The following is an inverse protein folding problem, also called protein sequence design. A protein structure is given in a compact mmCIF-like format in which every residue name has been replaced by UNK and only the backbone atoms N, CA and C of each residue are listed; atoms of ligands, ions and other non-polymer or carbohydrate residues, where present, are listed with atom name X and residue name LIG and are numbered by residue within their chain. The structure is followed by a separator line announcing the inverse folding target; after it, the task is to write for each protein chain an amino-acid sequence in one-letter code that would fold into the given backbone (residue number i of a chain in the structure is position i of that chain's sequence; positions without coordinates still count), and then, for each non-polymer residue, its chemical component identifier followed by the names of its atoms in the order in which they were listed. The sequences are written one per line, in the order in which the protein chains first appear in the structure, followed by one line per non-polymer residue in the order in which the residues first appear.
data_IF_213715904952
#
_entry.id   IF_213715904952
#
_cell.length_a   1.000
_cell.length_b   1.000
_cell.length_c   1.000
_cell.angle_alpha   90.00
_cell.angle_beta   90.00
_cell.angle_gamma   90.00
#
_symmetry.space_group_name_H-M   'P 1'
#
loop_
_entity.id
_entity.type
_entity.pdbx_description
1 polymer ?
#
# COMPACT_ATOMS: atom_id res chain seq x y z
N UNK A 1 -32.51 29.03 -22.97
CA UNK A 1 -32.46 27.79 -22.47
C UNK A 1 -30.50 27.65 -23.12
N UNK A 2 -29.53 27.29 -22.34
CA UNK A 2 -28.70 27.23 -23.07
C UNK A 2 -28.57 25.79 -23.29
N UNK A 3 -28.20 25.61 -24.39
CA UNK A 3 -28.09 24.21 -25.75
C UNK A 3 -26.80 23.51 -25.14
N UNK A 4 -25.88 24.46 -24.08
CA UNK A 4 -24.42 23.68 -23.67
C UNK A 4 -24.36 23.23 -22.26
N UNK A 5 -23.49 22.06 -21.80
CA UNK A 5 -23.18 21.48 -20.66
C UNK A 5 -21.49 22.55 -20.69
N UNK A 6 -21.27 22.76 -19.68
CA UNK A 6 -19.43 23.68 -19.19
C UNK A 6 -19.24 22.33 -18.17
N UNK A 7 -18.33 21.41 -19.35
CA UNK A 7 -17.94 20.57 -18.66
C UNK A 7 -15.89 20.52 -18.26
N UNK A 8 -15.35 20.22 -17.14
CA UNK A 8 -13.78 20.54 -16.91
C UNK A 8 -13.11 19.41 -17.21
N UNK A 9 -12.72 19.08 -18.66
CA UNK A 9 -11.38 18.47 -18.97
C UNK A 9 -9.67 18.61 -18.45
N UNK A 10 -9.74 17.33 -17.77
CA UNK A 10 -8.53 17.49 -16.87
C UNK A 10 -7.36 17.22 -18.03
N UNK A 11 -6.30 17.84 -18.27
CA UNK A 11 -5.36 17.68 -19.15
C UNK A 11 -4.47 16.21 -17.80
N UNK A 12 -4.04 15.44 -18.76
CA UNK A 12 -2.90 14.08 -18.15
C UNK A 12 -1.59 15.05 -17.26
N UNK A 13 -1.74 16.24 -16.94
CA UNK A 13 -0.93 16.95 -16.36
C UNK A 13 -0.95 17.38 -14.95
N UNK A 14 -0.86 17.40 -14.04
CA UNK A 14 -1.09 17.70 -12.78
C UNK A 14 -1.34 19.25 -12.81
N UNK A 15 -2.44 19.93 -12.22
CA UNK A 15 -3.07 21.18 -11.97
C UNK A 15 -3.33 21.95 -13.30
N UNK A 16 -3.59 21.62 -14.30
CA UNK A 16 -4.04 21.79 -15.87
C UNK A 16 -5.43 21.02 -16.28
N UNK A 17 -6.38 22.31 -16.14
CA UNK A 17 -8.02 21.46 -16.48
C UNK A 17 -8.39 22.51 -17.68
N UNK A 18 -9.09 22.41 -18.53
CA UNK A 18 -9.95 23.43 -19.09
C UNK A 18 -11.32 22.61 -18.91
N UNK A 19 -12.13 24.31 -19.12
CA UNK A 19 -14.00 24.30 -19.57
C UNK A 19 -13.97 24.05 -21.23
N UNK A 20 -14.83 23.04 -21.28
CA UNK A 20 -15.39 22.70 -22.54
C UNK A 20 -16.84 22.88 -22.49
N UNK A 21 -17.57 23.14 -23.60
CA UNK A 21 -18.70 23.57 -23.86
C UNK A 21 -19.32 22.07 -24.61
N UNK A 22 -20.25 21.29 -23.98
CA UNK A 22 -20.42 19.87 -24.86
C UNK A 22 -22.10 20.33 -25.05
N UNK A 23 -22.81 20.21 -26.69
CA UNK A 23 -23.91 20.26 -27.13
C UNK A 23 -24.72 18.96 -26.77
N UNK A 24 -25.82 19.45 -25.54
CA UNK A 24 -27.06 18.70 -24.79
C UNK A 24 -27.79 17.71 -25.93
N UNK A 25 -28.09 18.54 -26.92
CA UNK A 25 -28.79 17.85 -27.94
C UNK A 25 -27.42 16.47 -28.51
N UNK A 26 -26.49 16.56 -29.14
CA UNK A 26 -25.63 15.28 -29.12
C UNK A 26 -25.90 14.50 -27.88
N UNK A 27 -25.41 15.02 -26.84
CA UNK A 27 -25.27 14.10 -25.67
C UNK A 27 -26.94 13.27 -25.89
N UNK A 28 -27.65 13.70 -25.78
CA UNK A 28 -29.18 13.21 -26.06
C UNK A 28 -29.14 12.35 -27.06
N UNK A 29 -28.57 12.39 -28.02
CA UNK A 29 -28.89 11.56 -29.26
C UNK A 29 -27.62 9.91 -29.17
N UNK A 30 -26.69 10.51 -28.35
CA UNK A 30 -25.82 8.99 -27.61
C UNK A 30 -26.45 7.82 -27.10
N UNK A 31 -27.61 8.13 -26.50
CA UNK A 31 -28.21 7.00 -25.40
C UNK A 31 -28.31 5.94 -26.26
N UNK A 32 -28.17 4.77 -25.85
CA UNK A 32 -27.99 3.82 -26.93
C UNK A 32 -27.49 3.36 -27.65
N UNK A 33 -26.54 4.30 -27.98
CA UNK A 33 -26.21 4.02 -29.72
C UNK A 33 -24.69 4.14 -29.64
N UNK A 34 -23.68 3.67 -30.92
CA UNK A 34 -22.34 4.03 -31.01
C UNK A 34 -21.57 4.83 -31.93
N UNK A 35 -20.75 5.28 -31.73
CA UNK A 35 -20.08 6.10 -32.16
C UNK A 35 -18.86 5.82 -32.27
N UNK A 36 -17.87 6.37 -33.21
CA UNK A 36 -16.86 6.51 -33.94
C UNK A 36 -15.79 7.53 -33.05
N UNK A 37 -14.48 7.40 -32.72
CA UNK A 37 -13.12 7.70 -31.98
C UNK A 37 -13.17 9.52 -32.22
N UNK A 38 -13.66 9.69 -33.76
CA UNK A 38 -13.82 10.75 -34.17
C UNK A 38 -14.97 11.44 -33.69
N UNK A 39 -16.28 10.63 -33.80
CA UNK A 39 -17.38 11.30 -33.27
C UNK A 39 -16.98 11.60 -31.78
N UNK A 40 -16.46 10.92 -31.13
CA UNK A 40 -16.22 10.91 -30.01
C UNK A 40 -15.62 12.63 -29.72
N UNK A 41 -14.59 12.26 -30.76
CA UNK A 41 -13.82 13.88 -30.35
C UNK A 41 -14.28 14.46 -30.37
N UNK A 42 -14.89 14.88 -31.57
CA UNK A 42 -16.21 15.92 -31.91
C UNK A 42 -17.15 16.49 -30.71
N UNK A 43 -17.75 15.59 -30.25
CA UNK A 43 -18.55 15.78 -29.73
C UNK A 43 -18.36 16.10 -27.99
N UNK A 44 -16.94 15.71 -27.57
CA UNK A 44 -16.57 15.69 -25.96
C UNK A 44 -15.41 16.61 -26.14
N UNK A 45 -15.23 16.97 -27.31
CA UNK A 45 -13.72 18.14 -26.85
C UNK A 45 -14.12 19.11 -28.62
N UNK A 46 -15.23 19.74 -28.99
CA UNK A 46 -15.47 20.28 -30.45
C UNK A 46 -14.60 21.42 -30.23
N UNK A 47 -13.87 22.21 -29.39
CA UNK A 47 -13.08 23.07 -29.71
C UNK A 47 -11.69 22.78 -30.38
N UNK A 48 -10.99 21.53 -29.53
CA UNK A 48 -9.87 21.15 -30.01
C UNK A 48 -10.15 20.01 -31.82
N UNK A 49 -11.16 19.43 -31.88
CA UNK A 49 -11.71 18.87 -33.23
C UNK A 49 -11.62 19.73 -34.38
N UNK A 50 -12.56 21.00 -33.86
CA UNK A 50 -12.11 22.52 -34.96
C UNK A 50 -10.94 22.67 -35.29
N UNK A 51 -10.05 23.00 -34.30
CA UNK A 51 -8.89 23.24 -34.59
C UNK A 51 -7.91 22.50 -35.72
N UNK A 52 -8.08 20.86 -35.22
CA UNK A 52 -7.67 19.81 -35.94
C UNK A 52 -8.35 18.56 -36.13
N UNK A 53 -8.75 18.62 -37.23
CA UNK A 53 -9.99 17.57 -37.29
C UNK A 53 -10.07 16.96 -37.77
N UNK A 54 -8.50 16.25 -38.33
CA UNK A 54 -7.46 14.87 -38.72
C UNK A 54 -6.69 14.78 -37.96
N UNK A 55 -6.45 15.56 -36.51
CA UNK A 55 -5.86 14.91 -35.63
C UNK A 55 -5.91 13.11 -35.47
N UNK A 56 -4.37 12.43 -35.60
CA UNK A 56 -4.89 11.14 -34.54
C UNK A 56 -5.13 10.97 -33.00
N UNK A 57 -5.59 10.50 -32.72
CA UNK A 57 -5.93 10.71 -31.09
C UNK A 57 -4.83 9.55 -30.80
N UNK A 58 -4.04 9.64 -29.71
CA UNK A 58 -3.59 9.58 -28.79
C UNK A 58 -3.83 8.56 -27.68
N UNK A 59 -3.93 7.17 -27.61
CA UNK A 59 -5.06 6.34 -26.91
C UNK A 59 -5.40 6.69 -24.98
N UNK A 60 -3.86 7.99 -24.44
CA UNK A 60 -4.51 8.70 -23.35
C UNK A 60 -5.46 9.63 -23.25
N UNK A 61 -5.57 10.33 -24.34
CA UNK A 61 -6.90 11.30 -24.97
C UNK A 61 -8.19 10.73 -25.05
N UNK A 62 -8.22 9.58 -26.05
CA UNK A 62 -9.18 8.88 -25.75
C UNK A 62 -9.89 8.73 -24.42
N UNK A 63 -9.29 7.52 -24.04
CA UNK A 63 -9.38 7.49 -22.56
C UNK A 63 -9.91 8.45 -21.43
N UNK A 64 -9.51 10.09 -22.07
CA UNK A 64 -10.06 10.91 -20.93
C UNK A 64 -11.17 11.40 -21.81
N UNK A 65 -11.60 11.22 -23.07
CA UNK A 65 -13.07 11.40 -23.68
C UNK A 65 -14.21 10.44 -23.13
N UNK A 66 -13.46 9.61 -22.71
CA UNK A 66 -14.57 8.58 -22.44
C UNK A 66 -15.04 8.67 -21.36
N UNK A 67 -13.60 8.95 -20.43
CA UNK A 67 -14.25 8.99 -18.67
C UNK A 67 -15.27 10.48 -19.03
N UNK A 68 -14.77 11.29 -19.60
CA UNK A 68 -16.03 12.47 -19.24
C UNK A 68 -17.50 12.00 -19.92
N UNK A 69 -17.23 11.28 -21.07
CA UNK A 69 -18.56 10.35 -21.24
C UNK A 69 -19.06 9.73 -19.72
N UNK A 70 -18.77 9.04 -19.40
CA UNK A 70 -19.04 8.17 -18.11
C UNK A 70 -19.99 9.52 -17.29
N UNK A 71 -19.70 10.79 -17.18
CA UNK A 71 -20.57 11.86 -16.76
C UNK A 71 -21.70 11.81 -17.33
N UNK A 72 -22.23 11.19 -18.43
CA UNK A 72 -23.61 11.21 -18.56
C UNK A 72 -24.27 9.53 -18.90
N UNK A 73 -23.39 8.50 -18.84
CA UNK A 73 -24.42 7.42 -19.18
C UNK A 73 -23.80 6.04 -17.97
N UNK A 74 -24.85 5.32 -18.15
CA UNK A 74 -24.19 4.35 -16.71
C UNK A 74 -22.86 3.33 -17.06
N UNK A 75 -22.95 3.44 -18.77
CA UNK A 75 -21.78 2.21 -19.03
C UNK A 75 -21.41 2.87 -20.66
N UNK A 76 -20.24 3.19 -20.73
CA UNK A 76 -19.37 3.54 -22.16
C UNK A 76 -18.55 2.47 -21.75
N UNK A 77 -18.42 1.72 -23.86
CA UNK A 77 -17.67 0.65 -23.51
C UNK A 77 -17.13 0.42 -24.91
N UNK A 78 -15.85 0.30 -24.86
CA UNK A 78 -15.62 0.04 -26.22
C UNK A 78 -15.64 -1.28 -27.14
N UNK A 79 -16.36 -1.43 -27.87
CA UNK A 79 -16.15 -2.39 -28.92
C UNK A 79 -15.77 -2.55 -29.98
N UNK A 80 -15.81 -3.90 -31.07
CA UNK A 80 -15.13 -3.83 -32.18
C UNK A 80 -16.38 -3.24 -33.12
N UNK A 81 -16.16 -2.91 -33.97
CA UNK A 81 -17.08 -2.15 -34.94
C UNK A 81 -17.70 -3.51 -36.03
N UNK A 82 -18.91 -3.60 -36.06
CA UNK A 82 -19.69 -4.46 -36.77
C UNK A 82 -19.65 -4.90 -38.28
N UNK A 83 -19.08 -3.46 -38.81
CA UNK A 83 -19.03 -3.40 -40.48
C UNK A 83 -17.60 -3.50 -40.63
N UNK A 84 -16.43 -2.97 -39.65
CA UNK A 84 -14.63 -3.31 -39.81
C UNK A 84 -14.55 -3.94 -38.08
N UNK A 85 -14.23 -4.97 -38.51
CA UNK A 85 -13.92 -5.37 -36.72
C UNK A 85 -11.91 -5.22 -36.74
N UNK A 86 -11.40 -4.47 -37.26
CA UNK A 86 -10.08 -3.86 -37.23
C UNK A 86 -10.72 -2.57 -36.32
N UNK A 87 -11.61 -2.08 -36.51
CA UNK A 87 -12.17 -0.32 -36.31
C UNK A 87 -12.54 -0.69 -34.58
N UNK A 88 -12.61 0.03 -33.71
CA UNK A 88 -13.29 -0.20 -32.61
C UNK A 88 -14.31 1.48 -32.38
N UNK A 89 -15.31 1.30 -31.95
CA UNK A 89 -16.06 2.25 -32.01
C UNK A 89 -16.55 2.62 -30.13
N UNK A 90 -17.10 3.66 -29.59
CA UNK A 90 -17.58 3.69 -28.63
C UNK A 90 -19.08 3.22 -28.56
N UNK A 91 -19.69 2.32 -27.62
CA UNK A 91 -21.24 2.29 -27.54
C UNK A 91 -21.84 2.97 -25.84
N UNK A 92 -22.64 3.91 -25.88
CA UNK A 92 -22.92 4.43 -24.60
C UNK A 92 -24.27 3.54 -24.12
N UNK A 93 -24.58 3.50 -22.74
CA UNK A 93 -25.83 2.66 -22.56
C UNK A 93 -26.44 4.37 -22.39
N UNK A 94 -27.23 3.83 -21.14
CA UNK A 94 -28.78 4.96 -20.96
C UNK A 94 -28.14 6.03 -20.19
N UNK A 95 -28.72 7.05 -20.35
CA UNK A 95 -28.33 8.59 -19.94
C UNK A 95 -29.01 8.15 -18.10
N UNK A 96 -28.00 8.72 -17.05
CA UNK A 96 -28.29 8.74 -15.81
C UNK A 96 -29.50 9.88 -15.57
N UNK A 97 -29.59 10.44 -16.47
CA UNK A 97 -30.93 11.95 -16.06
C UNK A 97 -31.45 11.74 -17.71
N UNK A 98 -32.90 12.25 -17.67
CA UNK A 98 -33.53 12.27 -19.30
C UNK A 98 -33.73 13.45 -19.98
N UNK A 99 -32.98 14.54 -19.02
CA UNK A 99 -32.15 15.80 -19.63
C UNK A 99 -30.78 15.89 -20.17
N UNK A 100 -30.13 15.11 -19.58
CA UNK A 100 -28.56 14.62 -19.90
C UNK A 100 -27.55 15.35 -19.14
N UNK A 101 -28.05 15.58 -18.38
CA UNK A 101 -26.97 16.36 -17.31
C UNK A 101 -26.18 15.50 -16.84
N UNK A 102 -24.57 16.30 -16.62
CA UNK A 102 -23.85 14.85 -16.23
C UNK A 102 -23.75 15.29 -14.59
N UNK A 103 -23.58 14.06 -14.36
CA UNK A 103 -23.38 13.66 -12.92
C UNK A 103 -22.01 14.17 -12.32
N UNK A 104 -21.62 14.26 -11.26
CA UNK A 104 -20.17 14.41 -10.49
C UNK A 104 -19.58 13.29 -10.85
N UNK A 105 -18.29 13.55 -11.63
CA UNK A 105 -17.29 12.06 -11.78
C UNK A 105 -17.32 11.06 -10.72
N UNK A 106 -18.18 9.95 -10.90
CA UNK A 106 -17.44 8.99 -9.85
C UNK A 106 -16.05 8.36 -10.44
N UNK A 107 -14.78 9.08 -9.50
CA UNK A 107 -13.82 8.18 -9.83
C UNK A 107 -13.78 6.91 -9.09
N UNK A 108 -13.60 6.07 -10.28
CA UNK A 108 -13.72 4.31 -9.77
C UNK A 108 -12.89 4.19 -9.13
N UNK A 109 -11.46 5.24 -9.01
CA UNK A 109 -10.44 4.90 -8.33
C UNK A 109 -10.36 5.55 -6.83
N UNK A 110 -11.57 6.03 -6.24
CA UNK A 110 -12.23 6.32 -5.15
C UNK A 110 -12.89 5.06 -4.79
N UNK A 111 -13.72 4.42 -5.04
CA UNK A 111 -14.29 3.25 -4.53
C UNK A 111 -13.64 2.56 -3.97
N UNK A 112 -13.66 2.96 -2.41
CA UNK A 112 -13.01 2.30 -1.54
C UNK A 112 -13.44 0.28 -1.99
N UNK A 113 -12.12 -0.31 -1.83
CA UNK A 113 -12.28 -1.29 -1.99
C UNK A 113 -12.65 -2.27 -0.54
N UNK A 114 -13.42 -3.34 -1.34
CA UNK A 114 -14.01 -3.92 0.18
C UNK A 114 -13.70 -4.17 1.94
N UNK A 115 -12.17 -4.13 1.60
CA UNK A 115 -11.38 -3.86 2.67
C UNK A 115 -10.94 -2.75 3.40
N UNK A 116 -10.89 -1.25 2.86
CA UNK A 116 -11.19 -0.43 3.54
C UNK A 116 -12.73 0.02 3.72
N UNK A 117 -13.97 -0.57 3.09
CA UNK A 117 -15.29 -0.27 4.28
C UNK A 117 -15.27 -0.89 5.24
N UNK A 118 -14.69 -2.41 5.69
CA UNK A 118 -14.86 -3.27 6.27
C UNK A 118 -14.21 -2.54 7.44
N UNK A 119 -12.98 -2.03 7.65
CA UNK A 119 -11.89 -1.12 8.38
C UNK A 119 -12.62 0.26 8.42
N UNK A 120 -13.68 0.91 7.56
CA UNK A 120 -14.22 1.79 8.43
C UNK A 120 -15.12 1.86 9.29
N UNK A 121 -16.25 0.46 8.75
CA UNK A 121 -16.98 -0.28 9.44
C UNK A 121 -16.68 -0.33 10.93
N UNK A 122 -15.37 -0.90 11.24
CA UNK A 122 -14.77 -1.67 12.30
C UNK A 122 -14.29 -0.42 12.83
N UNK A 123 -13.91 0.80 12.58
CA UNK A 123 -13.69 2.48 13.09
C UNK A 123 -14.56 2.20 13.93
N UNK A 124 -15.78 2.97 13.07
CA UNK A 124 -17.11 3.58 13.15
C UNK A 124 -17.63 2.80 14.53
N UNK A 125 -17.72 1.29 14.68
CA UNK A 125 -18.28 0.36 15.34
C UNK A 125 -17.39 0.53 16.84
N UNK A 126 -16.35 0.85 16.58
CA UNK A 126 -15.58 0.68 18.04
C UNK A 126 -15.48 2.35 18.61
N UNK A 127 -15.91 3.30 17.63
CA UNK A 127 -16.38 4.96 18.26
C UNK A 127 -17.69 4.69 19.17
N UNK A 128 -18.67 4.06 18.30
CA UNK A 128 -19.99 3.92 18.81
C UNK A 128 -19.63 3.13 20.19
N UNK A 129 -19.20 2.30 20.07
CA UNK A 129 -18.87 1.32 21.65
C UNK A 129 -18.48 1.49 22.61
N UNK A 130 -17.21 2.19 22.38
CA UNK A 130 -15.99 2.66 23.41
C UNK A 130 -15.70 3.88 23.40
N UNK A 131 -15.29 3.98 24.58
CA UNK A 131 -14.67 5.60 25.36
C UNK A 131 -12.85 5.14 24.23
N UNK A 132 -12.86 6.01 22.81
CA UNK A 132 -11.49 6.34 22.47
C UNK A 132 -10.50 7.37 22.99
N UNK A 133 -9.50 6.74 23.66
CA UNK A 133 -8.74 7.42 24.22
C UNK A 133 -8.66 8.64 23.47
N UNK A 134 -8.30 10.14 23.99
CA UNK A 134 -8.30 11.67 23.74
C UNK A 134 -6.48 11.65 23.54
N UNK A 135 -5.61 10.48 23.11
CA UNK A 135 -4.27 10.57 23.19
C UNK A 135 -3.52 10.14 21.47
N UNK A 136 -2.15 11.04 21.42
CA UNK A 136 -1.72 10.84 20.11
C UNK A 136 -0.90 9.46 20.43
N UNK A 137 -1.16 8.29 18.89
CA UNK A 137 -0.56 7.27 18.82
C UNK A 137 -0.21 7.27 17.39
N UNK A 138 0.98 6.11 17.37
CA UNK A 138 1.27 5.51 16.06
C UNK A 138 0.18 5.13 15.29
N UNK A 139 -0.24 4.92 13.60
CA UNK A 139 -0.96 4.26 12.98
C UNK A 139 -0.91 2.53 13.54
N UNK A 140 -0.01 2.47 13.78
CA UNK A 140 0.43 0.86 14.00
C UNK A 140 -0.51 0.43 15.91
N UNK A 141 -0.52 1.29 16.27
CA UNK A 141 -0.91 1.75 17.67
C UNK A 141 -2.24 1.92 17.78
N UNK A 142 -2.82 2.61 16.75
CA UNK A 142 -4.13 2.78 16.33
C UNK A 142 -4.97 1.56 15.76
N UNK A 143 -4.19 0.50 15.09
CA UNK A 143 -5.30 -0.21 14.54
C UNK A 143 -5.16 -1.20 15.47
N UNK A 144 -4.39 -1.52 16.53
CA UNK A 144 -4.38 -2.65 17.97
C UNK A 144 -5.65 -2.38 18.42
N UNK A 145 -5.60 -0.55 18.85
CA UNK A 145 -6.89 -0.38 19.46
C UNK A 145 -8.14 -0.21 19.07
N UNK A 146 -8.35 -0.23 17.69
CA UNK A 146 -9.51 -0.45 16.73
C UNK A 146 -9.62 -1.96 16.83
N UNK A 147 -8.93 -3.09 17.40
CA UNK A 147 -8.50 -4.72 17.22
C UNK A 147 -8.58 -4.75 15.64
N UNK A 148 -7.65 -4.27 14.77
CA UNK A 148 -7.61 -4.62 13.26
C UNK A 148 -6.07 -5.48 13.12
N UNK A 149 -5.53 -5.42 14.59
CA UNK A 149 -4.17 -6.23 14.71
C UNK A 149 -3.76 -6.61 15.93
N UNK A 150 -3.52 -7.76 16.14
CA UNK A 150 -3.37 -7.94 17.18
C UNK A 150 -1.69 -7.28 17.80
N UNK A 151 -1.78 -7.41 19.29
CA UNK A 151 -0.38 -6.47 19.75
C UNK A 151 0.93 -7.63 19.43
N UNK A 152 0.16 -9.17 19.75
CA UNK A 152 1.12 -10.16 19.16
C UNK A 152 2.01 -10.00 17.99
N UNK A 153 1.34 -9.13 16.88
CA UNK A 153 1.71 -8.86 15.92
C UNK A 153 2.61 -8.02 15.56
N UNK A 154 2.40 -6.63 16.75
CA UNK A 154 3.25 -5.60 16.58
C UNK A 154 4.83 -6.40 17.29
N UNK A 155 4.58 -7.06 18.54
CA UNK A 155 6.07 -7.79 19.33
C UNK A 155 6.63 -8.58 18.03
N UNK A 156 6.05 -9.33 17.27
CA UNK A 156 6.97 -9.99 16.22
C UNK A 156 7.65 -9.24 15.12
N UNK A 157 6.86 -8.04 14.30
CA UNK A 157 7.25 -7.44 13.86
C UNK A 157 8.54 -6.54 13.98
N UNK A 158 8.11 -5.92 15.48
CA UNK A 158 9.52 -5.17 16.21
C UNK A 158 10.51 -6.00 16.45
N UNK A 159 10.54 -7.27 16.93
CA UNK A 159 11.27 -8.30 17.24
C UNK A 159 12.17 -8.62 15.99
N UNK A 160 11.84 -9.17 14.65
CA UNK A 160 12.19 -9.11 13.67
C UNK A 160 13.21 -8.11 13.09
N UNK A 161 12.37 -6.60 13.66
CA UNK A 161 13.44 -5.33 12.98
C UNK A 161 14.68 -5.11 13.69
N UNK A 162 14.49 -5.53 14.83
CA UNK A 162 15.53 -5.51 16.02
C UNK A 162 16.43 -7.14 16.20
N UNK A 163 16.33 -7.60 15.25
CA UNK A 163 16.79 -9.09 14.78
C UNK A 163 17.87 -9.31 13.58
N UNK A 164 17.42 -8.16 12.91
CA UNK A 164 18.44 -7.26 12.10
C UNK A 164 20.36 -6.54 12.86
N UNK A 165 19.85 -5.79 14.00
CA UNK A 165 20.49 -5.52 14.78
C UNK A 165 21.64 -6.76 15.71
N UNK A 166 22.47 -6.67 15.10
CA UNK A 166 23.86 -7.67 15.68
C UNK A 166 24.07 -6.46 17.31
N UNK A 167 23.86 -7.47 18.88
CA UNK A 167 23.96 -7.09 19.77
C UNK A 167 25.43 -6.16 20.05
N UNK A 168 25.49 -5.42 21.25
CA UNK A 168 26.50 -4.57 21.46
C UNK A 168 27.89 -6.18 21.27
N UNK A 169 27.68 -7.14 21.00
CA UNK A 169 28.70 -8.06 21.66
C UNK A 169 28.72 -9.39 20.63
N UNK A 170 27.81 -8.69 19.10
CA UNK A 170 28.09 -9.36 18.22
C UNK A 170 27.14 -10.52 17.77
N UNK A 171 26.22 -10.63 18.70
CA UNK A 171 25.46 -11.92 18.23
C UNK A 171 24.24 -11.77 17.66
N UNK A 172 23.67 -12.79 16.40
CA UNK A 172 22.62 -12.45 15.85
C UNK A 172 21.33 -13.29 16.45
N UNK A 173 20.44 -12.43 16.23
CA UNK A 173 19.11 -13.04 16.64
C UNK A 173 18.52 -13.89 15.93
N UNK A 174 17.88 -15.57 16.55
CA UNK A 174 17.73 -16.76 15.14
C UNK A 174 16.63 -16.41 15.69
N UNK A 175 15.12 -16.99 14.55
CA UNK A 175 13.93 -17.49 14.79
C UNK A 175 13.88 -18.69 14.52
N UNK A 176 14.03 -19.56 15.75
CA UNK A 176 14.20 -20.94 15.81
C UNK A 176 13.03 -21.95 14.78
N UNK A 177 11.94 -21.44 15.11
CA UNK A 177 10.36 -22.79 14.65
C UNK A 177 9.51 -21.81 14.81
N UNK A 178 8.58 -22.14 13.85
CA UNK A 178 7.04 -21.85 13.43
C UNK A 178 6.74 -22.74 14.42
N UNK A 179 6.03 -22.36 15.77
CA UNK A 179 5.01 -23.72 16.52
C UNK A 179 4.39 -23.82 16.10
N UNK A 180 3.44 -25.30 16.37
CA UNK A 180 2.49 -25.67 15.59
C UNK A 180 1.20 -24.44 15.62
N UNK A 181 1.38 -23.75 16.48
CA UNK A 181 0.06 -22.79 17.31
C UNK A 181 0.26 -21.03 15.79
N UNK A 182 1.26 -21.40 15.19
CA UNK A 182 1.98 -19.75 14.37
C UNK A 182 2.74 -19.11 15.28
N UNK A 183 3.82 -19.66 16.21
CA UNK A 183 4.50 -18.56 17.25
C UNK A 183 5.53 -18.42 16.69
N UNK A 184 6.92 -17.67 16.39
CA UNK A 184 8.35 -17.73 15.99
C UNK A 184 8.81 -17.85 17.63
N UNK A 185 9.15 -19.04 18.21
CA UNK A 185 9.41 -19.23 18.69
C UNK A 185 11.32 -18.28 18.86
N UNK A 186 11.48 -17.64 19.59
CA UNK A 186 12.75 -16.73 20.01
C UNK A 186 13.68 -17.51 20.50
N UNK A 187 14.66 -17.98 20.00
CA UNK A 187 15.93 -18.45 20.51
C UNK A 187 16.90 -17.77 20.44
N UNK A 188 17.65 -17.26 21.41
CA UNK A 188 19.38 -16.26 20.96
C UNK A 188 20.52 -17.54 21.07
N UNK A 189 20.87 -17.99 19.81
CA UNK A 189 21.69 -18.67 19.76
C UNK A 189 22.80 -17.68 19.44
N UNK A 190 24.13 -17.94 20.18
CA UNK A 190 25.46 -17.16 20.08
C UNK A 190 26.30 -18.10 18.67
N UNK A 191 26.49 -17.20 17.75
CA UNK A 191 27.13 -17.49 16.80
C UNK A 191 28.85 -17.21 17.29
N UNK A 192 28.94 -18.46 18.07
CA UNK A 192 30.65 -18.39 18.29
C UNK A 192 31.36 -18.43 17.16
N UNK A 193 32.25 -17.51 16.80
CA UNK A 193 32.46 -17.21 15.11
C UNK A 193 34.07 -17.52 15.98
N UNK A 194 34.59 -18.68 16.52
CA UNK A 194 35.86 -19.09 16.66
C UNK A 194 36.13 -20.11 15.76
N UNK A 195 36.60 -19.55 14.57
CA UNK A 195 37.67 -19.82 14.00
C UNK A 195 38.53 -20.63 14.75
N UNK A 196 38.34 -21.88 15.08
CA UNK A 196 39.02 -23.01 15.54
C UNK A 196 38.80 -24.16 15.52
N UNK A 197 38.87 -24.60 14.00
CA UNK A 197 38.18 -25.60 13.54
C UNK A 197 40.01 -26.44 13.71
N UNK A 198 40.38 -26.99 14.85
CA UNK A 198 41.75 -27.77 14.91
C UNK A 198 40.99 -29.56 13.83
N UNK A 199 41.50 -29.14 12.35
CA UNK A 199 40.92 -30.15 12.06
C UNK A 199 42.18 -31.53 12.00
N UNK A 200 41.14 -32.32 12.34
CA UNK A 200 42.17 -33.75 12.39
C UNK A 200 40.92 -34.39 12.18
N UNK A 201 40.92 -35.33 11.26
CA UNK A 201 39.94 -37.11 10.55
C UNK A 201 39.22 -36.35 10.17
N UNK A 202 38.84 -36.51 8.88
CA UNK A 202 38.37 -37.68 7.38
C UNK A 202 37.10 -37.51 7.73
N UNK A 203 35.78 -36.58 8.21
CA UNK A 203 34.51 -36.89 8.21
C UNK A 203 34.28 -34.71 7.74
N UNK A 204 34.53 -34.49 7.16
CA UNK A 204 33.95 -32.55 6.58
C UNK A 204 33.05 -32.52 5.56
N UNK A 205 33.20 -33.91 4.81
CA UNK A 205 32.00 -33.67 3.77
C UNK A 205 30.35 -33.50 4.41
N UNK A 206 30.28 -34.37 5.13
CA UNK A 206 28.58 -34.19 5.74
C UNK A 206 28.58 -33.21 6.81
N UNK A 207 29.61 -32.69 7.45
CA UNK A 207 28.95 -31.57 8.55
C UNK A 207 28.62 -30.28 7.86
N UNK A 208 29.41 -29.98 6.85
CA UNK A 208 29.82 -28.64 5.89
C UNK A 208 28.25 -28.88 5.15
N UNK A 209 27.75 -29.97 4.57
CA UNK A 209 26.78 -29.77 3.44
C UNK A 209 25.28 -29.61 4.60
N UNK A 210 25.50 -30.19 5.58
CA UNK A 210 24.67 -30.09 6.61
C UNK A 210 24.20 -28.72 7.03
N UNK A 211 25.48 -28.11 7.87
CA UNK A 211 25.51 -26.85 8.07
C UNK A 211 24.50 -25.74 7.14
N UNK A 212 25.38 -26.14 5.59
CA UNK A 212 24.82 -25.10 4.34
C UNK A 212 23.11 -25.20 4.41
N UNK A 213 22.85 -26.25 4.29
CA UNK A 213 21.85 -26.77 3.76
C UNK A 213 20.54 -26.08 5.12
N UNK A 214 21.09 -26.24 6.41
CA UNK A 214 20.43 -25.45 7.71
C UNK A 214 20.38 -23.92 7.25
N UNK A 215 21.48 -23.56 6.92
CA UNK A 215 21.31 -21.77 6.94
C UNK A 215 20.88 -21.08 5.91
N UNK A 216 20.57 -22.36 4.56
CA UNK A 216 19.80 -21.70 3.44
C UNK A 216 18.28 -22.39 3.93
N UNK A 217 18.32 -23.13 4.47
CA UNK A 217 16.21 -23.48 4.86
C UNK A 217 16.10 -22.04 5.92
N UNK A 218 17.04 -21.84 7.55
CA UNK A 218 16.71 -21.17 7.80
C UNK A 218 16.99 -19.23 7.38
N UNK A 219 17.29 -19.15 6.11
CA UNK A 219 17.17 -17.90 5.38
C UNK A 219 16.19 -17.93 4.94
N UNK A 220 16.08 -19.08 3.83
CA UNK A 220 14.41 -19.10 3.39
C UNK A 220 13.35 -18.67 4.44
N UNK A 221 13.36 -19.43 5.41
CA UNK A 221 11.92 -19.31 6.94
C UNK A 221 12.02 -18.02 7.03
N UNK A 222 13.30 -17.37 7.45
CA UNK A 222 13.35 -16.00 7.54
C UNK A 222 12.81 -15.12 6.54
N UNK A 223 12.87 -14.70 5.12
CA UNK A 223 12.52 -14.34 3.99
C UNK A 223 11.22 -14.43 3.82
N UNK A 224 10.41 -15.69 3.79
CA UNK A 224 8.99 -15.79 4.07
C UNK A 224 8.69 -14.88 5.18
N UNK A 225 8.96 -15.26 6.63
CA UNK A 225 7.99 -14.50 7.50
C UNK A 225 8.41 -12.84 7.37
N UNK A 226 9.51 -12.47 6.73
CA UNK A 226 9.58 -11.09 6.62
C UNK A 226 8.49 -10.65 5.56
N UNK A 227 8.59 -11.28 4.64
CA UNK A 227 7.55 -10.83 3.03
C UNK A 227 5.98 -10.59 3.71
N UNK A 228 5.94 -11.93 4.78
CA UNK A 228 4.58 -11.94 5.58
C UNK A 228 3.84 -10.66 5.83
N UNK A 229 5.14 -10.23 7.29
CA UNK A 229 4.73 -9.01 7.91
C UNK A 229 5.03 -7.85 7.28
N UNK A 230 5.43 -7.60 5.74
CA UNK A 230 5.79 -6.68 5.39
C UNK A 230 4.59 -6.44 4.25
N UNK A 231 3.79 -7.63 3.86
CA UNK A 231 2.69 -7.79 3.37
C UNK A 231 1.49 -7.39 4.18
N UNK A 232 1.70 -7.82 5.21
CA UNK A 232 0.46 -7.70 6.44
C UNK A 232 0.28 -6.12 6.71
N UNK A 233 1.50 -5.51 7.19
CA UNK A 233 1.65 -4.08 7.45
C UNK A 233 1.05 -2.94 6.25
N UNK A 234 1.60 -3.53 5.10
CA UNK A 234 0.94 -2.81 4.02
C UNK A 234 -0.46 -2.41 4.03
N UNK A 235 -0.62 -3.48 3.65
CA UNK A 235 -2.30 -4.09 3.70
C UNK A 235 -3.17 -3.20 4.99
N UNK A 236 -2.76 -3.73 6.04
CA UNK A 236 -3.76 -2.75 7.10
C UNK A 236 -3.23 -1.43 6.93
N UNK A 237 -1.80 -1.07 7.36
CA UNK A 237 -2.39 0.86 6.88
C UNK A 237 -2.85 1.61 5.85
N UNK A 238 -2.62 0.59 4.55
CA UNK A 238 -3.03 1.33 3.25
C UNK A 238 -4.65 1.12 3.43
N UNK A 239 -5.10 0.32 3.97
CA UNK A 239 -6.98 0.03 4.35
C UNK A 239 -7.45 1.37 5.17
N UNK A 240 -6.76 1.32 6.63
CA UNK A 240 -6.78 1.98 7.83
C UNK A 240 -6.38 3.51 7.13
N UNK A 241 -5.32 3.98 6.21
CA UNK A 241 -5.24 5.17 5.77
C UNK A 241 -6.58 5.77 4.92
N UNK A 242 -7.18 4.92 4.22
CA UNK A 242 -8.19 5.06 3.43
C UNK A 242 -9.67 5.31 3.64
N UNK A 243 -9.57 4.92 4.71
CA UNK A 243 -10.42 4.83 5.62
C UNK A 243 -11.04 6.11 6.48
N UNK A 244 -9.82 5.95 7.11
CA UNK A 244 -9.72 7.71 7.84
C UNK A 244 -9.41 8.85 7.26
N UNK A 245 -9.26 8.92 6.08
CA UNK A 245 -9.18 9.91 4.88
C UNK A 245 -10.82 10.56 4.80
N UNK A 246 -11.45 8.98 4.46
CA UNK A 246 -13.25 9.30 3.99
C UNK A 246 -13.90 9.65 5.18
N UNK A 247 -13.66 9.23 6.27
CA UNK A 247 -14.16 9.48 7.79
C UNK A 247 -13.83 10.93 8.19
N UNK A 248 -12.60 11.56 7.64
CA UNK A 248 -12.39 12.99 8.11
C UNK A 248 -12.84 13.48 6.65
N UNK A 249 -13.01 12.87 5.84
CA UNK A 249 -13.54 14.02 4.75
C UNK A 249 -15.12 14.07 4.68
N UNK A 250 -15.71 13.52 4.82
CA UNK A 250 -17.48 12.95 5.21
C UNK A 250 -17.54 13.48 6.74
N UNK A 251 -16.35 14.30 7.56
CA UNK A 251 -16.42 15.15 8.97
C UNK A 251 -17.25 13.96 9.72
N UNK A 252 -16.98 13.09 9.93
CA UNK A 252 -17.20 11.81 11.14
C UNK A 252 -15.88 12.33 11.85
N UNK A 253 -14.68 12.39 11.78
CA UNK A 253 -13.64 12.31 12.46
C UNK A 253 -12.62 13.67 12.06
N UNK A 254 -12.31 13.80 13.02
CA UNK A 254 -11.03 14.70 12.90
C UNK A 254 -9.24 14.28 12.91
N UNK A 255 -8.68 14.07 11.91
CA UNK A 255 -7.03 13.69 12.59
C UNK A 255 -6.13 15.19 13.14
N UNK A 256 -5.70 14.99 13.86
CA UNK A 256 -4.61 15.62 14.23
C UNK A 256 -2.80 14.78 14.04
N UNK A 257 -2.03 15.54 13.77
CA UNK A 257 -1.14 14.58 13.72
C UNK A 257 0.58 15.42 14.04
N UNK A 258 1.40 15.12 14.68
CA UNK A 258 2.65 15.99 15.08
C UNK A 258 3.76 14.44 15.08
N UNK A 259 5.10 15.05 14.88
CA UNK A 259 6.28 14.36 14.89
C UNK A 259 6.65 14.10 16.19
N UNK A 260 7.11 13.21 17.07
CA UNK A 260 8.01 12.67 18.64
C UNK A 260 9.09 12.06 18.04
N UNK A 261 10.06 12.22 18.85
CA UNK A 261 11.28 11.31 18.43
C UNK A 261 12.00 10.92 20.02
N UNK A 262 12.59 10.23 20.28
CA UNK A 262 12.98 9.10 21.19
C UNK A 262 14.39 10.39 21.05
N UNK A 263 14.54 11.10 21.93
CA UNK A 263 15.67 11.84 22.42
C UNK A 263 16.31 11.14 23.21
N UNK A 264 17.55 11.55 22.92
CA UNK A 264 18.92 11.18 23.88
C UNK A 264 19.43 11.89 24.26
N UNK A 265 19.07 11.65 25.64
CA UNK A 265 20.32 12.46 26.60
C UNK A 265 21.07 11.84 27.43
N UNK A 266 22.01 12.10 28.20
CA UNK A 266 22.90 11.98 29.78
C UNK A 266 22.45 11.77 30.65
N UNK A 267 23.01 10.52 31.57
CA UNK A 267 22.72 10.75 32.95
C UNK A 267 23.74 10.95 33.62
N UNK A 268 23.46 11.39 35.09
CA UNK A 268 25.28 11.58 35.40
C UNK A 268 25.86 11.42 35.51
N UNK A 269 26.34 9.67 34.98
CA UNK A 269 27.04 8.62 34.97
C UNK A 269 27.34 8.61 33.42
N UNK A 270 26.94 9.55 32.40
CA UNK A 270 27.39 9.41 31.37
C UNK A 270 26.45 8.63 30.50
N UNK A 271 25.79 7.32 30.98
CA UNK A 271 25.10 6.95 29.89
C UNK A 271 23.75 7.52 28.95
N UNK A 272 23.83 6.83 27.62
CA UNK A 272 22.80 7.23 27.26
C UNK A 272 21.21 6.77 27.35
N UNK A 273 20.29 7.40 27.54
CA UNK A 273 19.04 7.37 27.67
C UNK A 273 18.03 8.02 26.69
N UNK A 274 16.73 7.52 26.71
CA UNK A 274 16.07 7.93 25.64
C UNK A 274 14.48 8.76 26.45
N UNK A 275 14.08 9.70 26.34
CA UNK A 275 13.36 10.49 26.41
C UNK A 275 12.02 10.74 24.91
N UNK A 276 10.77 10.32 25.03
CA UNK A 276 9.84 11.04 24.07
C UNK A 276 9.84 12.40 24.36
N UNK A 277 9.67 13.15 22.82
CA UNK A 277 9.85 14.30 23.35
C UNK A 277 8.99 14.33 21.14
N UNK A 278 8.49 15.70 21.90
CA UNK A 278 7.26 16.38 20.41
C UNK A 278 8.18 17.59 20.18
N UNK A 279 8.64 17.33 18.75
CA UNK A 279 9.20 18.39 17.81
C UNK A 279 7.87 19.69 17.61
N UNK A 280 8.87 20.67 17.57
CA UNK A 280 8.26 21.91 17.41
C UNK A 280 8.27 22.33 16.28
N UNK A 281 7.53 23.50 15.65
CA UNK A 281 7.80 23.86 14.04
C UNK A 281 8.89 23.62 13.48
N UNK A 282 9.69 24.33 14.07
CA UNK A 282 11.79 24.14 13.28
C UNK A 282 12.08 23.58 12.84
N UNK A 283 12.19 22.19 14.06
CA UNK A 283 12.46 20.91 14.23
C UNK A 283 11.83 20.03 13.52
N UNK A 284 10.63 20.42 12.90
CA UNK A 284 9.59 19.27 12.27
C UNK A 284 10.42 19.75 10.62
N UNK A 285 10.36 20.88 10.46
CA UNK A 285 10.89 21.38 9.24
C UNK A 285 11.80 20.84 9.26
N UNK A 286 13.42 20.78 10.13
CA UNK A 286 14.88 20.52 9.85
C UNK A 286 14.62 18.84 9.46
N UNK A 287 13.73 18.12 10.16
CA UNK A 287 13.25 16.64 10.26
C UNK A 287 13.00 16.55 8.81
N UNK A 288 12.17 17.21 8.39
CA UNK A 288 11.78 16.77 6.69
C UNK A 288 12.30 17.11 5.75
N UNK A 289 13.82 18.15 6.01
CA UNK A 289 14.84 17.99 5.07
C UNK A 289 15.86 16.99 5.38
N UNK A 290 16.25 16.26 6.52
CA UNK A 290 16.90 15.20 6.66
C UNK A 290 16.11 14.30 6.00
N UNK A 291 14.51 13.64 6.01
CA UNK A 291 13.97 13.13 5.24
C UNK A 291 14.05 13.11 3.67
N UNK A 292 13.90 14.69 3.21
CA UNK A 292 14.12 14.44 1.82
C UNK A 292 15.66 14.52 1.21
N UNK A 293 16.12 14.45 2.17
CA UNK A 293 18.09 14.55 1.71
C UNK A 293 18.13 12.77 1.30
N UNK A 294 18.10 12.09 2.79
CA UNK A 294 17.82 10.66 2.70
C UNK A 294 17.20 10.34 1.36
N UNK A 295 16.44 10.74 1.21
CA UNK A 295 15.42 9.90 0.13
C UNK A 295 15.96 10.07 -1.01
N UNK A 296 16.36 11.12 -1.69
CA UNK A 296 17.58 11.48 -2.93
C UNK A 296 18.24 10.82 -2.77
N UNK A 297 19.24 10.54 -1.97
CA UNK A 297 20.67 9.70 -1.67
C UNK A 297 20.22 8.40 -1.96
N UNK A 298 19.35 7.79 -1.08
CA UNK A 298 18.87 6.31 -1.34
C UNK A 298 18.61 6.20 -3.00
N UNK A 299 17.51 7.69 -3.46
CA UNK A 299 17.25 7.02 -4.49
C UNK A 299 18.18 6.83 -5.88
N UNK A 300 19.10 7.58 -5.61
CA UNK A 300 20.37 7.70 -6.57
C UNK A 300 20.93 6.20 -6.56
N UNK A 301 21.36 5.69 -5.36
CA UNK A 301 22.06 4.47 -5.12
C UNK A 301 21.15 3.17 -5.35
N UNK A 302 19.62 3.01 -4.85
CA UNK A 302 19.00 1.77 -5.19
C UNK A 302 17.76 2.51 -6.39
N UNK A 303 17.58 3.13 -6.96
CA UNK A 303 16.30 3.38 -7.46
C UNK A 303 14.87 3.65 -7.18
N UNK A 304 14.03 4.78 -8.10
CA UNK A 304 13.32 5.17 -7.50
C UNK A 304 12.00 4.78 -6.66
N UNK A 305 11.64 2.88 -6.77
CA UNK A 305 10.51 1.95 -5.94
C UNK A 305 10.44 1.57 -4.88
N UNK A 306 11.63 1.96 -4.28
CA UNK A 306 12.21 0.95 -2.56
C UNK A 306 12.02 1.63 -1.72
N UNK A 307 11.06 2.71 -1.02
CA UNK A 307 11.03 3.94 -0.35
C UNK A 307 10.52 4.40 1.24
N UNK A 308 9.75 2.94 1.59
CA UNK A 308 8.85 3.55 2.78
C UNK A 308 8.92 2.64 4.00
N UNK A 309 9.47 1.15 3.48
CA UNK A 309 9.44 0.14 4.24
C UNK A 309 11.13 -0.43 4.28
N UNK A 310 12.05 -0.52 3.29
CA UNK A 310 13.01 -0.78 3.67
C UNK A 310 13.96 -0.42 4.82
N UNK A 311 14.39 -1.32 5.89
CA UNK A 311 15.16 -1.16 7.10
C UNK A 311 16.44 -0.75 6.97
N UNK A 312 17.35 -0.91 5.72
CA UNK A 312 18.01 0.01 5.62
C UNK A 312 17.84 1.37 5.21
N UNK A 313 16.98 2.00 4.39
CA UNK A 313 16.75 3.61 4.56
C UNK A 313 15.98 4.00 5.73
N UNK A 314 15.60 3.28 6.96
CA UNK A 314 15.46 3.78 8.17
C UNK A 314 16.51 3.82 9.06
N UNK A 315 17.37 2.99 8.71
CA UNK A 315 18.84 2.90 9.46
C UNK A 315 19.55 3.97 8.69
N UNK A 316 19.55 4.61 7.57
CA UNK A 316 20.21 5.86 7.10
C UNK A 316 19.43 6.87 8.53
N UNK A 317 18.63 7.16 8.21
CA UNK A 317 17.49 8.15 8.89
C UNK A 317 18.06 8.10 9.84
N UNK A 318 18.05 7.11 10.79
CA UNK A 318 18.39 7.34 12.55
C UNK A 318 19.63 7.58 12.45
N UNK A 319 20.65 6.46 11.35
CA UNK A 319 22.22 7.03 11.86
C UNK A 319 22.25 8.66 11.78
N UNK A 320 21.59 9.47 10.92
CA UNK A 320 21.91 10.62 10.37
C UNK A 320 21.48 11.70 12.25
N UNK A 321 20.26 10.97 12.71
CA UNK A 321 19.40 11.55 13.72
C UNK A 321 19.89 11.07 14.89
N UNK A 322 20.54 10.23 15.23
CA UNK A 322 21.46 9.63 16.51
C UNK A 322 23.08 10.24 16.06
N UNK A 323 23.40 10.91 15.22
CA UNK A 323 24.86 11.05 14.55
C UNK A 323 24.86 13.06 14.96
N UNK A 324 24.06 13.42 13.89
CA UNK A 324 24.49 14.59 13.74
C UNK A 324 23.24 15.41 14.35
N UNK A 325 22.32 14.75 14.57
CA UNK A 325 20.62 15.66 15.47
C UNK A 325 20.11 16.60 14.39
N UNK A 326 18.88 17.05 14.96
CA UNK A 326 18.55 18.31 13.82
C UNK A 326 19.69 19.27 14.25
N UNK A 327 20.02 20.07 13.06
CA UNK A 327 21.12 20.92 12.88
C UNK A 327 20.26 22.51 12.85
N UNK A 328 20.50 23.18 14.39
CA UNK A 328 20.59 24.43 14.46
C UNK A 328 21.16 24.31 15.91
N UNK A 329 22.05 24.97 16.49
CA UNK A 329 22.60 25.00 17.76
C UNK A 329 22.71 24.42 18.78
N UNK A 330 21.71 23.96 18.90
CA UNK A 330 21.61 22.88 20.05
C UNK A 330 21.29 21.18 19.51
N UNK A 331 21.92 21.04 18.37
CA UNK A 331 21.99 19.50 17.97
C UNK A 331 21.29 18.62 19.03
N UNK A 332 20.11 18.55 19.12
CA UNK A 332 18.93 17.41 19.77
C UNK A 332 19.33 16.06 19.27
N UNK A 333 20.09 15.32 19.87
CA UNK A 333 19.92 13.73 18.69
C UNK A 333 18.87 12.93 19.21
N UNK A 334 18.28 12.20 18.34
CA UNK A 334 17.28 11.33 18.06
C UNK A 334 17.88 9.88 18.10
N UNK A 335 17.30 8.57 18.61
CA UNK A 335 17.30 7.80 18.41
C UNK A 335 16.55 7.41 16.71
N UNK A 336 15.59 8.08 16.85
CA UNK A 336 14.22 7.88 15.80
C UNK A 336 13.38 8.97 16.17
N UNK A 337 13.11 9.55 14.90
CA UNK A 337 11.83 10.12 14.91
C UNK A 337 10.50 9.47 14.02
N UNK A 338 9.29 9.62 14.90
CA UNK A 338 8.14 8.96 14.43
C UNK A 338 6.60 9.64 14.05
N UNK A 339 5.72 9.62 13.20
CA UNK A 339 4.75 10.06 13.42
C UNK A 339 3.63 9.77 13.52
N UNK A 340 3.05 10.55 14.72
CA UNK A 340 1.79 10.26 16.21
C UNK A 340 0.42 11.10 15.42
N UNK A 341 -0.39 10.54 15.33
CA UNK A 341 -1.86 11.09 15.38
C UNK A 341 -3.23 10.66 16.30
N UNK A 342 -3.62 11.88 16.49
CA UNK A 342 -4.94 11.95 17.52
C UNK A 342 -6.03 11.96 16.75
N UNK A 343 -7.09 10.75 16.74
CA UNK A 343 -8.13 10.73 16.08
C UNK A 343 -9.29 11.73 17.31
N UNK A 344 -10.29 12.22 16.86
CA UNK A 344 -11.29 13.43 17.46
C UNK A 344 -12.48 12.77 16.50
N UNK A 345 -13.57 12.52 17.59
CA UNK A 345 -14.71 12.45 17.34
C UNK A 345 -15.92 13.74 16.80
N UNK A 346 -15.86 13.96 15.61
CA UNK A 346 -16.55 15.57 15.55
C UNK A 346 -18.34 15.15 15.98
N UNK A 347 -18.89 14.23 15.42
CA UNK A 347 -20.72 13.59 15.55
C UNK A 347 -20.86 13.18 16.57
N UNK A 348 -21.81 12.99 17.21
CA UNK A 348 -22.64 11.85 17.94
C UNK A 348 -22.69 10.40 17.70
N UNK A 349 -23.05 9.75 18.86
CA UNK A 349 -23.02 8.66 18.19
C UNK A 349 -24.50 8.39 17.49
N UNK A 350 -25.32 8.81 17.57
CA UNK A 350 -26.66 8.48 16.56
C UNK A 350 -26.40 9.24 15.20
N UNK A 351 -25.61 10.25 14.97
CA UNK A 351 -25.12 10.63 13.76
C UNK A 351 -24.23 9.75 13.10
N UNK A 352 -23.60 8.77 14.15
CA UNK A 352 -22.58 7.76 13.16
C UNK A 352 -23.45 6.47 12.89
N UNK A 353 -24.43 6.07 14.02
CA UNK A 353 -25.33 5.08 13.51
C UNK A 353 -26.59 5.41 11.77
N UNK A 354 -26.68 6.39 12.27
CA UNK A 354 -27.82 7.34 11.18
C UNK A 354 -26.32 7.34 9.46
N UNK A 355 -25.31 7.31 9.96
CA UNK A 355 -24.10 7.69 8.83
C UNK A 355 -23.70 5.62 8.36
N UNK A 356 -24.11 5.05 9.06
CA UNK A 356 -23.73 3.34 8.77
C UNK A 356 -25.25 2.78 7.99
N UNK A 357 -25.73 3.30 8.29
CA UNK A 357 -27.41 3.03 8.11
C UNK A 357 -27.51 3.36 6.47
N UNK A 358 -27.29 4.73 6.44
CA UNK A 358 -27.02 5.44 5.32
C UNK A 358 -26.30 4.99 4.20
N UNK A 359 -25.05 3.82 4.35
CA UNK A 359 -24.42 3.62 3.60
C UNK A 359 -24.92 2.17 2.81
N UNK A 360 -25.33 1.71 2.19
CA UNK A 360 -25.43 0.54 1.88
C UNK A 360 -24.44 -0.94 2.62
N UNK A 361 -23.55 0.04 1.57
CA UNK A 361 -21.87 -1.68 2.32
C UNK A 361 -22.17 -1.61 3.54
N UNK A 362 -21.46 -0.55 4.55
CA UNK A 362 -21.61 -0.49 6.09
C UNK A 362 -22.77 -1.73 6.87
N UNK A 363 -24.43 -0.46 6.12
CA UNK A 363 -25.55 -1.74 6.54
C UNK A 363 -25.33 -2.81 6.19
N UNK A 364 -24.68 -3.32 5.37
CA UNK A 364 -24.49 -4.82 5.41
C UNK A 364 -23.19 -5.30 6.38
N UNK A 365 -22.65 -4.68 6.90
CA UNK A 365 -21.29 -4.76 7.96
C UNK A 365 -22.46 -5.47 9.11
N UNK A 366 -22.94 -3.86 9.39
CA UNK A 366 -23.89 -4.21 10.76
C UNK A 366 -24.63 -5.07 11.32
N UNK A 367 -25.23 -5.64 9.97
CA UNK A 367 -26.45 -6.81 10.03
C UNK A 367 -25.90 -8.30 9.99
N UNK A 368 -24.14 -7.88 9.69
CA UNK A 368 -23.33 -9.45 10.19
C UNK A 368 -23.08 -10.08 11.39
N UNK A 369 -23.05 -10.70 11.86
CA UNK A 369 -22.26 -11.19 13.13
C UNK A 369 -21.00 -11.45 13.17
N UNK A 370 -20.28 -11.25 14.10
CA UNK A 370 -18.82 -11.05 14.58
C UNK A 370 -18.01 -12.29 13.36
N UNK A 371 -18.62 -13.57 13.51
CA UNK A 371 -18.11 -15.01 13.22
C UNK A 371 -18.46 -14.23 11.75
N UNK A 372 -19.40 -13.86 10.86
CA UNK A 372 -19.12 -13.35 9.39
C UNK A 372 -18.39 -12.39 8.96
N UNK A 373 -18.47 -11.29 10.15
CA UNK A 373 -17.45 -10.24 10.09
C UNK A 373 -15.71 -11.15 9.55
N UNK A 374 -15.26 -11.62 10.36
CA UNK A 374 -14.37 -11.92 10.82
C UNK A 374 -13.77 -13.31 9.03
N UNK A 375 -14.95 -13.71 8.80
CA UNK A 375 -14.52 -14.42 7.92
C UNK A 375 -14.11 -14.06 6.77
N UNK A 376 -15.40 -12.48 6.22
CA UNK A 376 -15.04 -11.34 5.07
C UNK A 376 -13.74 -10.71 5.34
N UNK A 377 -13.60 -10.54 6.29
CA UNK A 377 -11.77 -10.10 7.00
C UNK A 377 -11.16 -10.82 6.09
N UNK A 378 -10.89 -12.02 6.50
CA UNK A 378 -9.98 -13.11 6.51
C UNK A 378 -9.81 -13.56 4.85
N UNK A 379 -10.93 -13.33 4.10
CA UNK A 379 -11.29 -13.81 2.57
C UNK A 379 -10.28 -12.52 2.21
N UNK A 380 -11.09 -11.12 2.57
CA UNK A 380 -10.31 -10.34 1.72
C UNK A 380 -8.89 -9.92 1.68
N UNK A 381 -8.64 -10.44 3.09
CA UNK A 381 -7.13 -10.56 3.74
C UNK A 381 -5.99 -11.60 2.90
N UNK A 382 -6.48 -12.69 3.11
CA UNK A 382 -6.00 -14.02 2.05
C UNK A 382 -5.56 -13.30 0.38
N UNK A 383 -7.17 -12.96 -0.09
CA UNK A 383 -7.16 -12.49 -1.43
C UNK A 383 -5.74 -11.16 -1.90
N UNK A 384 -5.86 -10.47 -1.17
CA UNK A 384 -4.72 -9.48 -1.06
C UNK A 384 -3.42 -10.41 -1.30
N UNK A 385 -3.02 -11.00 -0.32
CA UNK A 385 -2.22 -11.80 0.02
C UNK A 385 -1.85 -12.37 -1.86
N UNK A 386 -2.56 -13.18 -2.45
CA UNK A 386 -2.92 -14.19 -3.49
C UNK A 386 -2.33 -12.78 -4.83
N UNK A 387 -3.49 -12.10 -4.84
CA UNK A 387 -3.15 -10.72 -6.11
C UNK A 387 -2.08 -10.27 -5.72
N UNK A 388 -1.04 -9.64 -4.95
CA UNK A 388 0.20 -8.95 -4.45
C UNK A 388 1.32 -9.82 -5.44
N UNK A 389 1.63 -11.01 -5.00
CA UNK A 389 2.28 -12.15 -4.97
C UNK A 389 1.88 -12.09 -6.65
N UNK A 390 0.63 -12.52 -7.24
CA UNK A 390 0.56 -13.07 -8.02
C UNK A 390 0.98 -11.56 -9.32
N UNK A 391 0.73 -10.35 -8.89
CA UNK A 391 1.22 -8.73 -9.73
C UNK A 391 2.61 -9.07 -9.67
N UNK A 392 2.77 -9.26 -8.62
CA UNK A 392 4.96 -9.41 -8.88
C UNK A 392 5.29 -10.48 -10.11
N UNK A 393 4.87 -11.66 -9.81
CA UNK A 393 5.26 -12.47 -11.01
C UNK A 393 4.91 -12.26 -12.26
N UNK A 394 3.95 -11.48 -12.09
CA UNK A 394 3.77 -11.16 -13.91
C UNK A 394 3.92 -10.26 -14.50
N UNK A 395 4.80 -9.26 -13.85
CA UNK A 395 5.62 -8.05 -13.37
C UNK A 395 6.74 -8.26 -14.28
N UNK A 396 7.34 -9.45 -13.33
CA UNK A 396 8.90 -10.10 -14.13
C UNK A 396 8.70 -10.71 -14.96
N UNK A 397 7.89 -11.55 -14.90
CA UNK A 397 7.14 -12.42 -16.59
C UNK A 397 7.41 -11.49 -17.93
N UNK A 398 6.69 -10.25 -17.30
CA UNK A 398 6.55 -9.52 -18.66
C UNK A 398 7.50 -8.56 -18.74
N UNK A 399 8.65 -8.63 -17.77
CA UNK A 399 9.97 -7.82 -18.47
C UNK A 399 10.98 -9.42 -18.60
N UNK A 400 10.70 -9.99 -18.63
CA UNK A 400 11.53 -11.51 -19.02
C UNK A 400 11.04 -11.38 -20.83
N UNK A 401 9.61 -11.39 -20.87
CA UNK A 401 9.06 -11.40 -22.33
C UNK A 401 9.79 -10.64 -22.70
N UNK A 402 9.66 -8.84 -22.29
CA UNK A 402 10.12 -7.74 -23.38
C UNK A 402 11.99 -8.03 -23.44
N UNK A 403 12.42 -8.83 -22.44
CA UNK A 403 13.98 -8.88 -23.11
C UNK A 403 14.00 -10.07 -23.92
N UNK A 404 13.34 -11.21 -24.17
CA UNK A 404 13.10 -12.03 -25.19
C UNK A 404 12.72 -11.84 -26.69
N UNK A 405 11.83 -10.53 -26.52
CA UNK A 405 10.97 -10.04 -27.75
C UNK A 405 12.22 -9.23 -28.44
N UNK A 406 13.36 -8.43 -27.48
CA UNK A 406 14.34 -7.49 -28.05
C UNK A 406 15.12 -8.38 -28.64
N UNK A 407 15.39 -9.75 -28.73
CA UNK A 407 16.87 -10.18 -29.29
C UNK A 407 17.89 -10.12 -29.13
N UNK A 408 17.89 -10.20 -27.64
CA UNK A 408 19.57 -10.06 -26.97
C UNK A 408 20.27 -11.18 -27.40
N UNK A 409 21.44 -11.02 -28.00
CA UNK A 409 22.24 -12.22 -29.11
C UNK A 409 23.00 -13.30 -27.99
N UNK A 410 23.06 -14.18 -28.55
CA UNK A 410 24.09 -15.14 -27.49
C UNK A 410 25.26 -15.19 -26.68
N UNK A 411 25.39 -16.06 -25.82
CA UNK A 411 26.10 -15.94 -24.98
C UNK A 411 25.93 -15.90 -23.13
N UNK A 412 26.24 -14.52 -22.92
CA UNK A 412 25.84 -14.31 -21.49
C UNK A 412 24.13 -13.81 -21.26
N UNK A 413 23.32 -13.89 -22.27
CA UNK A 413 21.84 -13.48 -22.43
C UNK A 413 21.16 -14.46 -21.75
N UNK A 414 22.10 -16.44 -21.92
CA UNK A 414 21.34 -17.27 -21.68
C UNK A 414 20.85 -17.30 -20.43
N UNK A 415 22.40 -17.15 -19.83
CA UNK A 415 22.81 -17.40 -18.01
C UNK A 415 21.84 -16.54 -17.52
N UNK A 416 21.42 -15.00 -18.43
CA UNK A 416 20.74 -14.00 -17.60
C UNK A 416 19.31 -14.20 -17.63
N UNK A 417 18.88 -15.46 -18.87
CA UNK A 417 17.52 -15.94 -19.11
C UNK A 417 17.00 -16.52 -18.02
N UNK A 418 18.11 -17.95 -18.07
CA UNK A 418 18.14 -18.67 -17.03
C UNK A 418 18.38 -17.96 -15.59
N UNK A 419 18.58 -17.29 -15.11
CA UNK A 419 18.70 -16.62 -13.91
C UNK A 419 17.21 -15.97 -13.61
N UNK A 420 16.87 -15.06 -14.36
CA UNK A 420 15.86 -14.57 -14.33
C UNK A 420 14.23 -15.79 -14.22
N UNK A 421 14.45 -16.57 -15.18
CA UNK A 421 13.31 -18.38 -15.22
C UNK A 421 13.82 -18.33 -13.74
N UNK A 422 14.89 -18.75 -13.18
CA UNK A 422 15.12 -19.63 -11.96
C UNK A 422 14.72 -18.35 -10.88
N UNK A 423 14.36 -17.17 -11.08
CA UNK A 423 14.17 -16.40 -10.00
C UNK A 423 12.56 -16.80 -10.26
N UNK A 424 12.08 -16.41 -11.39
CA UNK A 424 10.39 -16.42 -11.24
C UNK A 424 10.06 -18.04 -10.70
N UNK A 425 10.97 -18.78 -11.07
CA UNK A 425 10.25 -20.04 -10.55
C UNK A 425 10.61 -20.23 -9.02
N UNK A 426 11.47 -19.74 -8.19
CA UNK A 426 11.86 -19.63 -6.65
C UNK A 426 10.22 -18.80 -6.21
N UNK A 427 10.49 -17.48 -6.87
CA UNK A 427 9.30 -16.54 -6.39
C UNK A 427 7.77 -16.95 -6.44
N UNK A 428 7.70 -17.74 -7.23
CA UNK A 428 5.90 -18.65 -7.74
C UNK A 428 6.25 -19.77 -6.18
N UNK A 429 7.17 -20.48 -6.23
CA UNK A 429 7.67 -21.45 -4.86
C UNK A 429 7.33 -21.04 -3.87
N UNK A 430 8.08 -19.34 -3.14
CA UNK A 430 7.92 -18.90 -2.49
C UNK A 430 6.77 -18.12 -2.24
N UNK A 431 5.92 -18.14 -3.34
CA UNK A 431 4.68 -17.55 -3.11
C UNK A 431 3.58 -18.38 -2.61
N UNK A 432 3.42 -19.59 -2.94
CA UNK A 432 2.56 -20.79 -2.78
C UNK A 432 3.03 -21.29 -0.98
N UNK A 433 4.48 -21.03 -0.69
CA UNK A 433 4.52 -21.12 0.86
C UNK A 433 4.22 -19.92 1.58
N UNK A 434 4.61 -18.48 1.08
CA UNK A 434 3.92 -17.28 2.06
C UNK A 434 1.97 -17.53 1.87
N UNK A 435 1.76 -17.86 0.83
CA UNK A 435 0.13 -18.42 0.99
C UNK A 435 -0.25 -18.97 2.30
N UNK A 436 0.01 -20.11 2.26
CA UNK A 436 -0.17 -21.48 2.94
C UNK A 436 0.46 -20.39 4.41
N UNK A 437 1.36 -20.28 4.87
CA UNK A 437 1.43 -19.62 5.73
C UNK A 437 1.04 -18.15 6.44
N UNK A 438 0.42 -17.31 5.37
CA UNK A 438 -0.31 -16.20 5.84
C UNK A 438 -1.80 -16.96 5.97
N UNK A 439 -2.54 -17.84 5.44
CA UNK A 439 -3.87 -18.11 5.54
C UNK A 439 -3.67 -18.79 7.09
N UNK A 440 -2.47 -19.88 7.42
CA UNK A 440 -2.56 -20.09 8.75
C UNK A 440 -2.24 -19.02 9.88
N UNK A 441 -1.39 -18.19 9.78
CA UNK A 441 -1.65 -17.03 10.79
C UNK A 441 -2.75 -16.29 10.66
N UNK A 442 -2.78 -16.02 9.63
CA UNK A 442 -4.51 -14.85 9.34
C UNK A 442 -5.46 -15.57 10.37
N UNK A 443 -5.77 -17.34 10.27
CA UNK A 443 -7.36 -17.77 10.97
C UNK A 443 -6.80 -18.18 12.36
N UNK A 444 -5.31 -17.91 12.21
CA UNK A 444 -5.02 -18.46 14.04
C UNK A 444 -4.80 -17.05 14.61
N UNK A 445 -4.28 -16.38 14.58
CA UNK A 445 -3.42 -14.95 15.10
C UNK A 445 -4.64 -13.61 14.80
N UNK A 446 -4.88 -13.48 13.58
CA UNK A 446 -6.32 -11.69 13.26
C UNK A 446 -7.12 -11.91 14.00
N UNK A 447 -7.07 -12.84 14.79
CA UNK A 447 -8.63 -12.86 14.87
C UNK A 447 -9.34 -11.72 15.71
N UNK A 448 -9.81 -10.47 15.09
CA UNK A 448 -10.20 -9.49 14.99
C UNK A 448 -11.12 -9.07 16.67
N UNK A 449 -10.89 -9.04 17.38
CA UNK A 449 -11.62 -8.56 18.86
C UNK A 449 -13.06 -7.10 18.04
N UNK A 450 -13.79 -8.11 17.28
CA UNK A 450 -14.97 -7.70 17.14
C UNK A 450 -16.24 -7.81 18.32
N UNK A 451 -15.85 -7.16 19.61
CA UNK A 451 -16.35 -6.91 20.86
C UNK A 451 -16.75 -5.52 21.15
#
# INVERSE_FOLDING_TARGET
MDNFYEIKLNSGKKGKSRKVQISKVDIISLENNAISYRELYRIFDPEKYNMNPNEKLGGAHVNQLIKTAEQFFDTVTKEPNPNDKRAKQIRFGKLYNQDGQPIERINKRKDLGKASYLFMYIILNNISKKEIPNVYQTKTRWLETFGLMPASFNRDYYSFIDSNAVNENGNSILLDELSEEGYFNKTYKYLHTEYDLDISDESELDTSKKIIEVEVKESRKKSLFQAYINKSKSFLINNFNSALKILERDNIIFIDSKYQGDLIKLNDSGHEYTVNYTLNQKEEEYFKEIYETCTKEYEQKFGKSYKVFDVDFRNIINEQLSKKGLNNEDSRRFKRIYKVYSIKFIQNNDDILNYVKGNEVLNSYEEMTSSELWEVFSEIYINYFNDSSSRDISKRKKVLDNKVEKGFGFGDVEDFLLSDLKDIKNLSSMTEELEKLATKLIKERHRISIS
#
